data_IF_384002316149
#
_entry.id   IF_384002316149
#
_cell.length_a   1.000
_cell.length_b   1.000
_cell.length_c   1.000
_cell.angle_alpha   90.00
_cell.angle_beta   90.00
_cell.angle_gamma   90.00
#
_symmetry.space_group_name_H-M   'P 1'
#
loop_
_entity.id
_entity.type
_entity.pdbx_description
1 polymer ?
#
# COMPACT_ATOMS: atom_id res chain seq x y z
N UNK A 1 -15.56 -20.65 -44.89
CA UNK A 1 -16.43 -20.18 -44.34
C UNK A 1 -17.43 -20.55 -43.27
N UNK A 2 -16.82 -20.44 -42.36
CA UNK A 2 -17.78 -20.88 -41.04
C UNK A 2 -18.13 -19.92 -40.10
N UNK A 3 -19.61 -19.69 -39.94
CA UNK A 3 -20.32 -18.98 -38.96
C UNK A 3 -19.98 -19.16 -37.51
N UNK A 4 -19.46 -17.84 -36.95
CA UNK A 4 -18.87 -17.63 -36.06
C UNK A 4 -20.34 -18.12 -34.71
N UNK A 5 -20.23 -18.63 -33.89
CA UNK A 5 -21.09 -18.98 -32.88
C UNK A 5 -21.45 -18.02 -31.61
N UNK A 6 -22.88 -17.93 -30.79
CA UNK A 6 -23.23 -16.87 -30.61
C UNK A 6 -22.15 -16.54 -29.54
N UNK A 7 -21.35 -17.61 -28.66
CA UNK A 7 -20.13 -17.22 -27.61
C UNK A 7 -19.43 -16.13 -28.00
N UNK A 8 -18.76 -16.09 -29.00
CA UNK A 8 -17.31 -14.91 -29.32
C UNK A 8 -18.28 -13.78 -29.56
N UNK A 9 -19.10 -13.43 -29.28
CA UNK A 9 -20.23 -11.55 -28.91
C UNK A 9 -20.49 -11.70 -27.56
N UNK A 10 -21.29 -12.56 -26.83
CA UNK A 10 -20.74 -12.74 -25.32
C UNK A 10 -19.71 -12.10 -25.19
N UNK A 11 -18.82 -13.09 -24.89
CA UNK A 11 -17.50 -12.90 -24.40
C UNK A 11 -16.48 -11.63 -24.32
N UNK A 12 -16.91 -10.84 -25.78
CA UNK A 12 -16.24 -10.06 -26.11
C UNK A 12 -17.35 -8.63 -25.51
N UNK A 13 -18.59 -9.01 -25.02
CA UNK A 13 -19.28 -7.82 -24.38
C UNK A 13 -18.88 -7.44 -22.50
N UNK A 14 -18.74 -9.18 -22.13
CA UNK A 14 -18.58 -8.61 -20.78
C UNK A 14 -16.83 -9.14 -20.66
N UNK A 15 -16.00 -9.13 -21.30
CA UNK A 15 -14.61 -9.14 -21.39
C UNK A 15 -13.79 -7.84 -20.90
N UNK A 16 -14.09 -6.65 -21.53
CA UNK A 16 -13.87 -5.56 -21.28
C UNK A 16 -14.44 -4.41 -19.99
N UNK A 17 -13.50 -4.16 -19.16
CA UNK A 17 -14.17 -2.96 -18.18
C UNK A 17 -15.09 -3.59 -17.07
N UNK A 18 -14.63 -3.88 -15.99
CA UNK A 18 -14.05 -3.63 -14.71
C UNK A 18 -13.20 -4.42 -14.29
N UNK A 19 -12.24 -4.03 -13.96
CA UNK A 19 -11.07 -4.35 -12.92
C UNK A 19 -10.83 -6.07 -13.19
N UNK A 20 -9.78 -6.70 -14.07
CA UNK A 20 -9.31 -8.09 -13.52
C UNK A 20 -9.36 -9.17 -12.16
N UNK A 21 -9.06 -7.73 -11.15
CA UNK A 21 -9.43 -8.39 -9.62
C UNK A 21 -11.01 -8.66 -9.48
N UNK A 22 -11.51 -7.70 -9.61
CA UNK A 22 -13.32 -7.84 -9.28
C UNK A 22 -13.94 -9.07 -10.34
N UNK A 23 -13.64 -8.90 -11.24
CA UNK A 23 -14.01 -9.65 -12.35
C UNK A 23 -13.67 -11.77 -11.25
N UNK A 24 -12.41 -11.64 -11.09
CA UNK A 24 -11.75 -12.81 -10.56
C UNK A 24 -12.27 -13.20 -9.40
N UNK A 25 -12.96 -12.48 -8.70
CA UNK A 25 -13.52 -12.77 -6.76
C UNK A 25 -14.40 -12.62 -7.39
N UNK A 26 -15.11 -11.87 -8.12
CA UNK A 26 -16.73 -12.38 -8.65
C UNK A 26 -16.86 -13.73 -9.48
N UNK A 27 -15.72 -13.92 -10.37
CA UNK A 27 -16.04 -15.71 -10.78
C UNK A 27 -15.56 -16.60 -9.67
N UNK A 28 -14.35 -16.27 -8.88
CA UNK A 28 -14.62 -16.75 -7.66
C UNK A 28 -15.81 -17.60 -6.52
N UNK A 29 -16.73 -16.58 -6.98
CA UNK A 29 -17.65 -16.58 -6.09
C UNK A 29 -19.17 -17.07 -7.28
N UNK A 30 -18.37 -17.16 -8.38
CA UNK A 30 -19.60 -18.23 -9.31
C UNK A 30 -19.00 -19.39 -9.90
N UNK A 31 -18.13 -19.81 -8.48
CA UNK A 31 -17.67 -21.46 -9.16
C UNK A 31 -18.62 -22.36 -9.20
N UNK A 32 -19.84 -22.14 -8.32
CA UNK A 32 -21.15 -22.89 -8.18
C UNK A 32 -21.98 -23.45 -8.93
N UNK A 33 -22.22 -21.81 -9.55
CA UNK A 33 -23.09 -22.04 -10.91
C UNK A 33 -22.36 -22.52 -12.49
N UNK A 34 -21.13 -22.00 -12.61
CA UNK A 34 -20.24 -22.83 -13.61
C UNK A 34 -20.11 -23.93 -13.48
N UNK A 35 -19.87 -24.49 -11.78
CA UNK A 35 -19.35 -26.06 -11.40
C UNK A 35 -20.83 -26.59 -12.00
N UNK A 36 -21.81 -25.83 -11.66
CA UNK A 36 -23.10 -27.13 -12.07
C UNK A 36 -23.43 -26.80 -13.07
N UNK A 37 -23.27 -26.03 -13.95
CA UNK A 37 -23.02 -25.95 -15.56
C UNK A 37 -22.06 -26.90 -16.28
N UNK A 38 -20.98 -26.87 -15.77
CA UNK A 38 -20.69 -27.94 -15.94
C UNK A 38 -20.43 -29.29 -15.73
N UNK A 39 -20.82 -29.61 -14.57
CA UNK A 39 -21.60 -30.82 -13.85
C UNK A 39 -23.18 -31.33 -14.82
N UNK A 40 -23.62 -30.35 -15.02
CA UNK A 40 -24.61 -30.59 -16.22
C UNK A 40 -24.36 -31.01 -17.38
N UNK A 41 -24.04 -30.58 -17.98
CA UNK A 41 -23.35 -30.98 -19.05
C UNK A 41 -22.18 -31.91 -19.70
N UNK A 42 -21.91 -32.71 -18.69
CA UNK A 42 -20.87 -33.64 -18.36
C UNK A 42 -21.84 -34.57 -17.29
N UNK A 43 -23.00 -34.79 -16.93
CA UNK A 43 -24.25 -35.62 -16.37
C UNK A 43 -25.27 -35.84 -17.14
N UNK A 44 -25.95 -36.95 -17.96
CA UNK A 44 -26.55 -37.74 -18.45
C UNK A 44 -28.32 -37.16 -17.97
N UNK A 45 -28.05 -37.32 -16.29
CA UNK A 45 -29.42 -37.59 -15.63
C UNK A 45 -29.54 -35.86 -15.12
N UNK A 46 -29.13 -35.03 -15.69
CA UNK A 46 -29.48 -33.24 -15.19
C UNK A 46 -30.20 -32.51 -16.47
N UNK A 47 -31.17 -31.70 -16.06
CA UNK A 47 -31.82 -30.69 -16.92
C UNK A 47 -30.64 -30.16 -17.35
N UNK A 48 -30.80 -30.39 -18.79
CA UNK A 48 -29.89 -29.30 -19.51
C UNK A 48 -30.16 -27.95 -18.92
N UNK A 49 -29.12 -26.67 -18.27
CA UNK A 49 -29.60 -25.31 -17.73
C UNK A 49 -28.93 -24.10 -18.70
N UNK A 50 -29.75 -23.45 -19.41
CA UNK A 50 -29.25 -22.16 -19.85
C UNK A 50 -27.96 -21.21 -19.02
N UNK A 51 -26.75 -21.66 -19.72
CA UNK A 51 -25.69 -20.98 -18.50
C UNK A 51 -26.11 -19.49 -18.90
N UNK A 52 -26.47 -19.24 -19.61
CA UNK A 52 -26.38 -17.82 -20.12
C UNK A 52 -27.37 -16.91 -19.83
N UNK A 53 -28.75 -17.46 -19.72
CA UNK A 53 -29.76 -16.79 -19.18
C UNK A 53 -29.32 -16.99 -17.69
N UNK A 54 -28.62 -18.40 -16.67
CA UNK A 54 -28.36 -18.32 -15.54
C UNK A 54 -27.37 -17.17 -14.65
N UNK A 55 -26.13 -17.02 -15.86
CA UNK A 55 -25.53 -15.90 -15.66
C UNK A 55 -26.61 -14.28 -15.85
N UNK A 56 -27.40 -14.17 -16.87
CA UNK A 56 -27.87 -13.15 -17.05
C UNK A 56 -28.26 -12.76 -15.51
N UNK A 57 -29.52 -13.58 -14.52
CA UNK A 57 -30.04 -13.46 -13.73
C UNK A 57 -28.89 -13.42 -12.56
N UNK A 58 -27.77 -14.26 -12.35
CA UNK A 58 -26.67 -13.65 -11.44
C UNK A 58 -25.98 -12.39 -11.40
N UNK A 59 -26.02 -12.05 -12.67
CA UNK A 59 -25.88 -10.32 -13.00
C UNK A 59 -27.20 -9.86 -12.30
N UNK A 60 -28.14 -10.07 -12.56
CA UNK A 60 -28.97 -9.02 -12.21
C UNK A 60 -29.70 -8.81 -10.70
N UNK A 61 -29.33 -10.42 -10.12
CA UNK A 61 -29.25 -10.44 -8.94
C UNK A 61 -27.54 -10.09 -7.85
N UNK A 62 -27.06 -9.66 -8.34
CA UNK A 62 -25.80 -9.24 -7.94
C UNK A 62 -26.16 -8.51 -7.01
N UNK A 63 -26.72 -6.98 -7.34
CA UNK A 63 -26.79 -6.32 -6.56
C UNK A 63 -27.49 -6.53 -4.95
N UNK A 64 -28.52 -7.95 -4.88
CA UNK A 64 -29.05 -8.73 -3.64
C UNK A 64 -28.06 -9.15 -3.38
N UNK A 65 -27.11 -9.94 -3.86
CA UNK A 65 -26.11 -10.51 -3.53
C UNK A 65 -25.05 -10.01 -3.17
N UNK A 66 -24.63 -8.70 -3.62
CA UNK A 66 -23.20 -7.85 -2.70
C UNK A 66 -24.38 -6.86 -1.01
N UNK A 67 -25.88 -7.05 -1.29
CA UNK A 67 -26.56 -6.22 -0.54
C UNK A 67 -26.69 -7.28 0.72
N UNK A 68 -26.67 -8.53 0.53
CA UNK A 68 -26.37 -9.81 1.39
C UNK A 68 -25.22 -9.94 2.38
N UNK A 69 -24.16 -9.80 1.59
CA UNK A 69 -22.77 -9.43 1.94
C UNK A 69 -22.60 -7.92 2.50
N UNK A 70 -23.48 -7.16 2.63
CA UNK A 70 -23.09 -5.86 2.99
C UNK A 70 -21.72 -4.91 2.54
N UNK A 71 -21.18 -5.01 3.78
CA UNK A 71 -20.08 -3.90 3.75
C UNK A 71 -18.57 -5.10 3.91
N UNK A 72 -18.81 -6.44 3.63
CA UNK A 72 -17.83 -7.06 2.95
C UNK A 72 -17.64 -7.16 1.71
N UNK A 73 -18.93 -6.83 0.85
CA UNK A 73 -18.51 -6.87 -0.17
C UNK A 73 -18.39 -5.41 -0.77
N UNK A 74 -18.12 -4.18 0.03
CA UNK A 74 -17.94 -2.88 0.01
C UNK A 74 -16.37 -2.87 -0.10
N UNK A 75 -16.07 -3.52 1.31
CA UNK A 75 -14.53 -3.76 1.43
C UNK A 75 -13.82 -4.58 0.00
N UNK A 76 -14.26 -6.00 -0.08
CA UNK A 76 -13.79 -6.49 -1.51
C UNK A 76 -14.21 -5.77 -2.79
N UNK A 77 -14.75 -5.25 -3.05
CA UNK A 77 -14.40 -4.24 -4.47
C UNK A 77 -14.28 -2.76 -4.48
N UNK A 78 -12.90 -2.50 -2.64
CA UNK A 78 -12.26 -1.27 -2.70
C UNK A 78 -13.22 -0.08 -2.23
N UNK A 79 -14.50 -0.39 -2.15
CA UNK A 79 -15.27 0.80 -1.71
C UNK A 79 -15.39 1.38 -1.06
N UNK A 80 -14.58 0.83 0.04
CA UNK A 80 -14.60 0.97 1.41
C UNK A 80 -13.67 0.25 2.30
N UNK A 81 -12.80 0.64 3.41
CA UNK A 81 -12.27 0.40 4.17
C UNK A 81 -12.92 -0.04 5.67
N UNK A 82 -12.14 -1.15 6.26
CA UNK A 82 -12.71 -0.90 7.85
C UNK A 82 -12.89 0.05 8.75
N UNK A 83 -11.98 1.62 8.29
CA UNK A 83 -11.63 3.00 9.17
C UNK A 83 -13.07 3.46 8.55
N UNK A 84 -13.48 2.91 7.05
CA UNK A 84 -14.57 4.34 6.79
C UNK A 84 -16.20 3.94 7.20
N UNK A 85 -16.16 2.60 8.15
CA UNK A 85 -17.28 1.94 9.09
C UNK A 85 -17.32 2.81 10.12
N UNK A 86 -16.14 3.39 10.55
CA UNK A 86 -16.16 4.32 12.18
C UNK A 86 -16.44 5.73 11.46
N UNK A 87 -16.18 6.07 10.29
CA UNK A 87 -16.92 7.65 9.70
C UNK A 87 -16.96 7.43 8.37
N UNK A 88 -18.32 6.79 8.30
CA UNK A 88 -19.35 7.19 7.12
C UNK A 88 -18.89 8.13 6.42
N UNK A 89 -18.07 7.54 5.64
CA UNK A 89 -17.75 9.67 4.45
C UNK A 89 -18.46 9.08 2.76
N UNK A 90 -18.16 9.54 2.02
CA UNK A 90 -18.77 10.17 0.83
C UNK A 90 -18.87 8.88 0.10
N UNK A 91 -18.14 7.76 0.09
CA UNK A 91 -17.84 6.52 -0.73
C UNK A 91 -19.10 5.64 0.02
N UNK A 92 -19.52 5.28 0.77
CA UNK A 92 -20.90 4.58 1.74
C UNK A 92 -21.97 5.14 0.59
N UNK A 93 -22.16 6.94 0.87
CA UNK A 93 -22.59 7.40 -0.10
C UNK A 93 -23.44 7.08 -1.45
N UNK A 94 -21.94 6.85 -2.46
CA UNK A 94 -22.36 6.60 -4.23
C UNK A 94 -22.76 4.96 -3.80
N UNK A 95 -22.07 3.98 -3.00
CA UNK A 95 -22.44 2.90 -3.34
C UNK A 95 -24.57 2.25 -3.48
N UNK A 96 -24.27 3.37 -2.29
CA UNK A 96 -25.97 3.15 -1.44
C UNK A 96 -26.83 3.62 -2.38
N UNK A 97 -26.41 4.73 -3.08
CA UNK A 97 -27.24 5.38 -4.26
C UNK A 97 -26.93 4.68 -5.51
N UNK A 98 -26.07 3.85 -5.93
CA UNK A 98 -26.13 2.74 -7.47
C UNK A 98 -26.82 1.58 -6.67
N UNK A 99 -26.83 0.98 -5.51
CA UNK A 99 -27.96 -0.16 -5.16
C UNK A 99 -29.35 0.21 -5.11
N UNK A 100 -29.52 1.63 -5.48
CA UNK A 100 -30.89 2.31 -5.58
C UNK A 100 -31.62 2.01 -4.72
N UNK A 101 -30.92 2.53 -3.38
CA UNK A 101 -31.71 3.25 -2.12
C UNK A 101 -31.46 4.36 -2.18
N UNK A 102 -32.96 4.94 -1.84
CA UNK A 102 -33.24 6.73 -1.70
C UNK A 102 -31.89 6.46 -0.51
N UNK A 103 -32.36 8.15 -0.74
CA UNK A 103 -31.85 8.73 0.64
C UNK A 103 -31.83 9.04 2.25
N UNK A 104 -33.46 8.69 1.74
CA UNK A 104 -33.68 8.55 3.25
C UNK A 104 -33.43 6.88 3.75
N UNK A 105 -33.88 6.01 2.72
CA UNK A 105 -33.07 4.60 3.09
C UNK A 105 -31.69 4.70 3.40
N UNK A 106 -31.04 5.45 2.47
CA UNK A 106 -29.35 5.78 2.76
C UNK A 106 -29.22 6.28 4.18
N UNK A 107 -29.79 7.31 5.11
CA UNK A 107 -30.11 7.58 5.77
C UNK A 107 -30.21 6.68 7.21
N UNK A 108 -31.00 6.09 7.01
CA UNK A 108 -31.62 4.98 7.56
C UNK A 108 -30.56 3.55 7.83
N UNK A 109 -30.07 3.29 6.81
CA UNK A 109 -28.75 2.10 6.57
C UNK A 109 -27.47 3.16 7.16
N UNK A 110 -27.41 4.12 7.21
CA UNK A 110 -25.94 4.58 8.00
C UNK A 110 -25.73 5.29 8.84
N UNK A 111 -27.52 5.49 9.70
CA UNK A 111 -27.70 5.65 11.34
C UNK A 111 -27.00 4.30 12.25
N UNK A 112 -26.72 3.42 11.26
CA UNK A 112 -26.44 2.31 11.73
C UNK A 112 -24.93 2.18 13.05
N UNK A 113 -24.80 1.80 14.10
CA UNK A 113 -23.47 2.22 15.16
C UNK A 113 -22.35 1.28 15.01
N UNK A 114 -22.85 -0.10 14.57
CA UNK A 114 -21.91 -1.26 14.34
C UNK A 114 -22.10 -2.16 12.79
N UNK A 115 -21.00 -2.53 12.37
CA UNK A 115 -21.15 -3.08 10.88
C UNK A 115 -22.49 -4.48 10.71
N UNK A 116 -22.54 -4.90 12.16
CA UNK A 116 -23.86 -5.97 12.04
C UNK A 116 -25.24 -5.02 11.99
N UNK A 117 -25.73 -3.80 12.79
CA UNK A 117 -26.51 -3.28 12.96
C UNK A 117 -26.64 -2.70 11.44
N UNK A 118 -25.65 -2.21 10.42
CA UNK A 118 -25.47 -1.76 9.38
C UNK A 118 -26.57 -2.93 8.35
N UNK A 119 -25.78 -4.18 8.18
CA UNK A 119 -26.33 -4.96 7.39
C UNK A 119 -27.74 -5.30 7.52
N UNK A 120 -27.67 -5.58 9.07
CA UNK A 120 -29.37 -5.60 9.24
C UNK A 120 -30.21 -4.48 8.54
N UNK A 121 -29.80 -3.36 8.86
CA UNK A 121 -30.21 -1.80 8.20
C UNK A 121 -30.39 -1.94 6.52
N UNK A 122 -29.46 -2.63 6.26
CA UNK A 122 -29.42 -2.81 4.51
C UNK A 122 -30.37 -3.74 3.68
N UNK A 123 -30.48 -4.77 4.97
CA UNK A 123 -31.70 -6.44 4.15
C UNK A 123 -32.87 -5.43 4.90
N UNK A 124 -33.14 -5.15 6.04
CA UNK A 124 -34.42 -4.41 6.04
C UNK A 124 -34.78 -3.29 5.09
N UNK A 125 -33.84 -2.38 4.54
CA UNK A 125 -34.25 -1.53 3.28
C UNK A 125 -34.36 -1.89 2.11
N UNK A 126 -33.71 -3.28 1.62
CA UNK A 126 -34.02 -3.54 0.68
C UNK A 126 -34.71 -3.95 -0.24
N UNK A 127 -35.91 -4.64 0.26
CA UNK A 127 -37.02 -5.02 0.05
C UNK A 127 -38.48 -3.41 -0.40
N UNK A 128 -37.73 -2.82 0.60
CA UNK A 128 -38.52 -1.02 0.87
C UNK A 128 -38.22 -0.14 -0.45
N UNK A 129 -36.95 -0.39 -1.46
CA UNK A 129 -36.91 0.27 -2.36
C UNK A 129 -37.96 -0.06 -3.53
N UNK A 130 -37.49 1.43 -4.14
CA UNK A 130 -38.75 1.57 -5.13
C UNK A 130 -38.06 1.10 -6.96
N UNK A 131 -38.99 0.72 -7.77
CA UNK A 131 -38.72 0.32 -8.87
C UNK A 131 -37.65 1.68 -9.58
N UNK A 132 -38.43 2.58 -9.17
CA UNK A 132 -38.19 4.43 -9.37
C UNK A 132 -36.26 4.35 -8.97
N UNK A 133 -36.10 4.46 -7.52
CA UNK A 133 -34.73 4.26 -6.95
C UNK A 133 -34.18 3.17 -8.10
N UNK A 134 -34.40 1.66 -7.69
CA UNK A 134 -33.61 0.96 -8.62
C UNK A 134 -32.93 1.25 -9.84
N UNK A 135 -34.04 1.59 -10.47
CA UNK A 135 -33.85 2.43 -11.73
C UNK A 135 -32.88 3.48 -12.14
N UNK A 136 -32.75 4.69 -10.89
CA UNK A 136 -32.14 5.92 -11.02
C UNK A 136 -30.81 5.43 -10.35
N UNK A 137 -30.34 4.15 -9.63
CA UNK A 137 -28.95 3.66 -9.08
C UNK A 137 -28.47 3.41 -10.14
N UNK A 138 -29.12 1.75 -11.01
CA UNK A 138 -28.85 2.22 -12.23
C UNK A 138 -28.38 2.34 -13.63
N UNK A 139 -28.76 3.65 -13.59
CA UNK A 139 -28.46 4.90 -14.38
C UNK A 139 -27.28 5.76 -13.83
N UNK A 140 -27.48 5.83 -12.53
CA UNK A 140 -25.60 6.48 -12.12
C UNK A 140 -24.91 5.78 -12.35
N UNK A 141 -24.75 4.30 -12.17
CA UNK A 141 -23.79 3.04 -11.93
C UNK A 141 -23.24 2.82 -13.68
N UNK A 142 -24.18 2.84 -13.81
CA UNK A 142 -24.05 2.93 -15.93
C UNK A 142 -22.98 4.53 -16.22
N UNK A 143 -23.57 5.47 -15.67
CA UNK A 143 -22.70 7.09 -16.09
C UNK A 143 -21.38 6.69 -15.47
N UNK A 144 -21.40 6.54 -14.25
CA UNK A 144 -19.70 6.14 -13.56
C UNK A 144 -19.18 5.38 -14.31
N UNK A 145 -19.94 3.86 -14.73
CA UNK A 145 -19.20 3.09 -15.63
C UNK A 145 -18.80 3.39 -17.20
N UNK A 146 -19.60 4.58 -17.78
CA UNK A 146 -18.85 5.33 -18.68
C UNK A 146 -17.97 6.08 -18.34
N UNK A 147 -17.98 7.00 -17.58
CA UNK A 147 -17.08 7.73 -17.07
C UNK A 147 -15.48 7.13 -16.91
N UNK A 148 -15.58 5.95 -16.18
CA UNK A 148 -14.17 5.37 -15.87
C UNK A 148 -14.23 4.60 -16.74
N UNK A 149 -15.00 4.29 -17.68
CA UNK A 149 -14.52 3.32 -19.55
C UNK A 149 -13.99 4.39 -20.05
N UNK A 150 -14.04 5.93 -20.35
CA UNK A 150 -13.76 6.93 -20.63
C UNK A 150 -12.24 7.38 -20.13
N UNK A 151 -12.19 7.43 -18.90
CA UNK A 151 -11.21 7.95 -18.11
C UNK A 151 -10.32 6.34 -18.17
N UNK A 152 -10.41 5.52 -18.33
CA UNK A 152 -9.45 4.26 -18.41
C UNK A 152 -9.08 3.90 -19.98
N UNK A 153 -9.92 4.52 -20.83
CA UNK A 153 -9.40 4.99 -22.53
C UNK A 153 -8.67 6.12 -22.54
N UNK A 154 -8.41 6.92 -21.93
CA UNK A 154 -8.05 8.18 -21.69
C UNK A 154 -6.32 8.01 -21.84
N UNK A 155 -5.96 7.68 -23.10
CA UNK A 155 -4.16 7.79 -23.33
C UNK A 155 -3.09 8.76 -22.35
N UNK A 156 -4.30 9.50 -21.43
CA UNK A 156 -3.15 10.25 -20.80
C UNK A 156 -3.09 9.85 -19.32
N UNK A 157 -4.24 8.53 -18.96
CA UNK A 157 -3.86 7.83 -17.39
C UNK A 157 -2.94 6.84 -17.55
N UNK A 158 -2.05 6.57 -16.39
CA UNK A 158 -1.26 5.47 -16.16
C UNK A 158 -2.16 4.46 -16.23
N UNK A 159 -1.92 3.40 -17.31
CA UNK A 159 -2.02 2.20 -17.58
C UNK A 159 -1.14 0.51 -17.09
N UNK A 160 -1.56 -0.25 -16.78
CA UNK A 160 -1.46 -1.36 -16.87
C UNK A 160 -1.57 -2.44 -17.81
N UNK A 161 -0.14 -3.40 -18.37
CA UNK A 161 -0.78 -3.87 -19.39
C UNK A 161 0.12 -5.14 -18.83
N UNK A 162 -0.80 -6.56 -18.98
CA UNK A 162 -0.24 -8.02 -19.46
C UNK A 162 0.23 -8.42 -20.29
N UNK A 163 1.32 -8.94 -20.45
CA UNK A 163 1.76 -9.57 -21.88
C UNK A 163 2.15 -11.32 -21.55
N UNK A 164 1.24 -12.15 -21.77
CA UNK A 164 1.61 -13.47 -21.55
C UNK A 164 2.80 -14.28 -22.40
N UNK A 165 3.75 -14.49 -22.01
CA UNK A 165 4.83 -15.22 -22.77
C UNK A 165 5.01 -16.63 -23.09
N UNK A 166 3.83 -17.24 -22.83
CA UNK A 166 4.03 -18.68 -23.36
C UNK A 166 4.51 -19.27 -21.73
N UNK A 167 5.58 -20.28 -21.85
CA UNK A 167 6.19 -21.14 -20.57
C UNK A 167 6.73 -19.79 -19.57
N UNK A 168 7.27 -18.50 -20.09
CA UNK A 168 7.97 -17.51 -18.84
C UNK A 168 6.61 -16.90 -17.85
N UNK A 169 5.49 -17.54 -18.50
CA UNK A 169 4.54 -16.69 -17.56
C UNK A 169 4.06 -15.39 -18.08
N UNK A 170 3.10 -14.50 -17.01
CA UNK A 170 2.62 -13.27 -16.83
C UNK A 170 3.55 -12.46 -17.08
N UNK A 171 4.14 -11.57 -17.74
CA UNK A 171 4.55 -10.28 -16.67
C UNK A 171 3.65 -9.23 -17.17
N UNK A 172 3.52 -8.27 -16.07
CA UNK A 172 2.94 -7.01 -16.27
C UNK A 172 3.70 -5.98 -16.01
N UNK A 173 3.40 -4.98 -17.16
CA UNK A 173 3.96 -3.53 -17.36
C UNK A 173 3.09 -2.57 -16.69
N UNK A 174 3.38 -1.51 -15.96
CA UNK A 174 3.00 -0.14 -15.85
C UNK A 174 3.85 0.83 -16.00
N UNK A 175 2.47 1.85 -17.19
CA UNK A 175 2.66 3.00 -18.03
C UNK A 175 2.41 4.37 -17.25
N UNK A 176 3.11 5.05 -17.78
CA UNK A 176 2.74 6.56 -16.61
C UNK A 176 1.66 7.13 -17.91
N UNK A 177 1.17 8.02 -17.89
CA UNK A 177 0.40 9.26 -18.36
C UNK A 177 1.12 9.86 -19.87
N UNK A 178 2.64 9.64 -19.84
CA UNK A 178 2.83 9.95 -21.17
C UNK A 178 3.39 8.05 -22.02
N UNK A 179 3.11 6.95 -21.49
CA UNK A 179 3.34 6.25 -21.88
C UNK A 179 4.85 5.28 -21.86
N UNK A 180 5.28 6.10 -21.05
CA UNK A 180 6.64 5.18 -20.22
C UNK A 180 6.56 4.48 -19.43
N UNK A 181 7.55 3.22 -19.98
CA UNK A 181 7.35 2.25 -19.23
C UNK A 181 7.91 2.53 -18.12
N UNK A 182 7.24 2.50 -16.73
CA UNK A 182 7.60 3.14 -14.99
C UNK A 182 8.74 1.63 -14.48
N UNK A 183 7.33 0.28 -14.44
CA UNK A 183 7.53 -0.82 -14.47
C UNK A 183 7.37 -1.60 -14.84
N UNK A 184 7.61 -2.72 -14.77
CA UNK A 184 7.66 -4.53 -15.04
C UNK A 184 8.35 -5.18 -14.32
N UNK A 185 6.80 -6.08 -14.10
CA UNK A 185 7.45 -7.25 -12.99
C UNK A 185 6.58 -8.88 -13.22
N UNK A 186 6.51 -9.79 -12.58
CA UNK A 186 5.96 -11.11 -13.04
C UNK A 186 4.70 -10.68 -12.27
N UNK A 187 5.09 -10.05 -10.88
CA UNK A 187 3.99 -9.88 -10.03
C UNK A 187 3.10 -8.81 -10.20
N UNK A 188 1.99 -9.32 -10.06
CA UNK A 188 0.15 -8.85 -10.58
C UNK A 188 -0.12 -7.90 -9.50
N UNK A 189 0.43 -7.86 -7.80
CA UNK A 189 0.23 -7.25 -6.95
C UNK A 189 0.91 -6.04 -7.21
N UNK A 190 2.56 -5.91 -7.29
CA UNK A 190 3.67 -5.40 -7.33
C UNK A 190 2.94 -4.32 -8.62
N UNK A 191 2.34 -4.69 -9.77
CA UNK A 191 2.11 -4.21 -10.47
C UNK A 191 0.94 -2.85 -10.50
N UNK A 192 -0.68 -3.37 -9.62
CA UNK A 192 -1.29 -2.61 -8.97
C UNK A 192 -0.99 -1.63 -8.55
N UNK A 193 -0.37 -2.29 -7.19
CA UNK A 193 0.04 -1.03 -5.94
C UNK A 193 1.10 0.28 -7.28
N UNK A 194 1.91 0.04 -8.30
CA UNK A 194 2.49 0.54 -8.73
C UNK A 194 1.62 1.91 -9.64
N UNK A 195 0.39 1.08 -10.19
CA UNK A 195 -0.49 1.83 -10.74
C UNK A 195 -1.19 2.62 -10.23
N UNK A 196 -1.62 2.06 -8.99
CA UNK A 196 -2.42 3.48 -7.91
C UNK A 196 -1.74 4.36 -7.25
N UNK A 197 -0.41 3.93 -7.08
CA UNK A 197 0.55 5.07 -7.18
C UNK A 197 1.06 6.52 -7.80
N UNK A 198 0.99 5.81 -9.25
CA UNK A 198 1.08 6.49 -10.65
C UNK A 198 -0.59 7.06 -10.90
N UNK A 199 -1.77 6.63 -10.14
CA UNK A 199 -2.63 7.39 -10.40
C UNK A 199 -3.30 8.71 -8.94
N UNK A 200 -2.36 7.98 -7.96
CA UNK A 200 -2.48 9.18 -7.19
C UNK A 200 -1.28 10.21 -7.16
N UNK A 201 -0.15 9.98 -7.74
CA UNK A 201 0.56 10.94 -8.40
C UNK A 201 -0.12 12.33 -9.05
N UNK A 202 -1.05 11.08 -10.28
CA UNK A 202 -1.68 11.91 -11.93
C UNK A 202 -2.50 13.03 -10.69
N UNK A 203 -3.55 12.49 -9.66
CA UNK A 203 -4.30 13.34 -9.34
C UNK A 203 -3.70 14.66 -8.38
N UNK A 204 -2.51 14.04 -7.52
CA UNK A 204 -2.11 15.38 -6.74
C UNK A 204 -2.18 16.05 -7.87
N UNK A 205 -0.90 15.76 -8.99
CA UNK A 205 -0.67 17.32 -9.74
C UNK A 205 -1.75 17.96 -10.23
N UNK A 206 -2.91 17.31 -10.91
CA UNK A 206 -4.71 18.32 -11.38
C UNK A 206 -5.03 18.88 -9.88
N UNK A 207 -4.59 18.52 -9.19
CA UNK A 207 -5.37 19.25 -7.97
C UNK A 207 -4.35 19.96 -7.59
N UNK A 208 -2.98 20.23 -7.97
CA UNK A 208 -2.22 21.55 -7.59
C UNK A 208 -2.23 22.62 -8.53
N UNK A 209 -2.11 22.09 -9.94
CA UNK A 209 -2.19 22.89 -10.72
C UNK A 209 -3.34 23.99 -11.05
N UNK A 210 -4.60 23.40 -10.26
CA UNK A 210 -6.11 24.50 -9.54
C UNK A 210 -5.71 25.39 -8.76
N UNK A 211 -4.91 24.51 -7.50
CA UNK A 211 -5.02 25.81 -6.32
C UNK A 211 -3.46 26.47 -6.93
N UNK A 212 -2.79 26.34 -7.89
CA UNK A 212 -1.51 27.56 -8.25
C UNK A 212 -2.06 28.54 -8.79
N UNK A 213 -3.38 28.54 -10.20
CA UNK A 213 -3.66 29.76 -10.82
C UNK A 213 -5.04 30.56 -9.72
N UNK A 214 -5.10 29.93 -8.14
CA UNK A 214 -6.06 30.98 -6.79
C UNK A 214 -4.91 32.21 -6.09
N UNK A 215 -3.80 31.56 -6.53
CA UNK A 215 -2.76 32.54 -5.42
C UNK A 215 -1.75 33.11 -6.30
N UNK A 216 -1.63 33.76 -7.21
CA UNK A 216 -1.07 34.58 -7.54
C UNK A 216 -1.18 36.44 -7.26
N UNK A 217 -1.55 36.29 -6.07
CA UNK A 217 -1.28 37.63 -5.79
C UNK A 217 -0.80 38.01 -4.28
N UNK A 218 0.67 37.77 -4.13
CA UNK A 218 1.07 38.93 -2.90
C UNK A 218 2.83 38.71 -3.16
N UNK A 219 3.19 39.78 -2.70
CA UNK A 219 4.84 40.79 -3.33
C UNK A 219 6.00 40.12 -2.63
N UNK A 220 6.86 40.69 -3.92
CA UNK A 220 8.07 39.69 -3.36
C UNK A 220 9.10 40.78 -2.29
N UNK A 221 8.73 41.11 -1.50
CA UNK A 221 9.93 42.02 -0.33
C UNK A 221 9.96 41.37 0.74
N UNK A 222 10.63 39.89 1.42
CA UNK A 222 11.22 39.63 2.39
C UNK A 222 12.22 38.38 2.81
N UNK A 223 13.30 38.11 1.46
CA UNK A 223 14.05 36.95 1.66
C UNK A 223 15.71 37.55 1.57
N UNK A 224 16.21 38.76 2.17
CA UNK A 224 17.24 38.71 2.21
C UNK A 224 17.70 39.41 3.56
N UNK A 225 17.53 38.06 4.67
CA UNK A 225 18.30 37.97 5.84
C UNK A 225 18.47 37.03 6.23
N UNK A 226 19.25 35.80 6.13
CA UNK A 226 20.08 35.21 6.61
C UNK A 226 21.05 34.27 5.10
N UNK A 227 21.88 35.03 4.91
CA UNK A 227 22.91 34.40 3.78
C UNK A 227 23.85 34.31 4.16
N UNK A 228 24.72 33.41 5.23
CA UNK A 228 25.78 33.48 5.17
C UNK A 228 26.23 32.10 5.75
N UNK A 229 27.14 31.73 5.13
CA UNK A 229 27.61 29.99 5.13
C UNK A 229 27.13 28.92 4.93
N UNK A 230 26.08 28.66 4.49
CA UNK A 230 25.55 26.97 4.31
C UNK A 230 26.34 26.34 3.16
N UNK A 231 27.88 25.94 3.39
CA UNK A 231 28.14 24.95 2.61
C UNK A 231 26.71 23.92 2.07
N UNK A 232 26.40 23.47 1.23
CA UNK A 232 25.39 22.86 0.27
C UNK A 232 25.69 21.28 0.96
N UNK A 233 25.18 21.16 2.35
CA UNK A 233 25.54 19.79 2.69
C UNK A 233 24.41 18.96 2.09
N UNK A 234 24.77 17.96 0.94
CA UNK A 234 23.64 17.54 0.41
C UNK A 234 22.83 16.52 1.53
N UNK A 235 21.48 16.06 1.88
CA UNK A 235 21.37 15.64 2.92
C UNK A 235 21.50 14.09 2.91
N UNK A 236 21.60 13.94 1.38
CA UNK A 236 22.63 12.11 0.79
C UNK A 236 23.66 11.95 1.56
N UNK A 237 24.80 12.56 2.26
CA UNK A 237 25.95 12.01 2.60
C UNK A 237 26.13 11.06 4.04
N UNK A 238 24.68 11.05 4.85
CA UNK A 238 24.89 10.76 6.10
C UNK A 238 24.05 9.11 5.75
N UNK A 239 23.13 8.81 4.75
CA UNK A 239 22.45 7.83 4.26
C UNK A 239 23.42 7.27 3.31
N UNK A 240 24.68 7.63 3.02
CA UNK A 240 25.80 6.98 2.22
C UNK A 240 25.91 5.27 3.02
N UNK A 241 25.98 4.19 2.14
CA UNK A 241 26.53 2.96 2.64
C UNK A 241 28.16 3.54 3.66
N UNK A 242 28.21 2.36 4.68
CA UNK A 242 30.08 2.29 5.16
C UNK A 242 30.09 1.91 4.22
N UNK A 243 31.94 1.82 3.86
CA UNK A 243 32.79 1.66 2.52
C UNK A 243 32.16 0.64 2.25
N UNK A 244 31.03 0.10 1.12
CA UNK A 244 30.71 -1.52 1.21
C UNK A 244 31.57 -2.18 0.41
N UNK A 245 32.92 -2.07 0.10
CA UNK A 245 33.79 -2.55 -0.85
C UNK A 245 34.06 -4.05 -0.12
N UNK A 246 33.93 -3.93 1.58
CA UNK A 246 34.32 -5.05 2.37
C UNK A 246 33.21 -6.36 2.26
N UNK A 247 32.05 -5.85 2.10
CA UNK A 247 30.48 -6.23 2.37
C UNK A 247 30.75 -7.36 1.35
N UNK A 248 30.13 -8.76 1.74
CA UNK A 248 29.97 -9.62 0.55
C UNK A 248 28.67 -9.35 0.30
N UNK A 249 28.93 -9.42 -0.85
CA UNK A 249 27.28 -9.56 -1.90
C UNK A 249 26.07 -9.38 -1.21
N UNK A 250 26.15 -10.82 -0.67
CA UNK A 250 25.09 -10.95 0.33
C UNK A 250 24.31 -9.51 1.26
N UNK A 251 25.43 -9.37 2.02
CA UNK A 251 25.76 -8.20 3.05
C UNK A 251 24.85 -6.83 2.63
N UNK A 252 25.40 -6.64 1.48
CA UNK A 252 25.10 -5.32 0.90
C UNK A 252 23.78 -5.44 0.73
N UNK A 253 23.35 -6.70 0.05
CA UNK A 253 21.92 -6.74 -0.31
C UNK A 253 21.20 -6.73 1.04
N UNK A 254 21.29 -6.56 1.95
CA UNK A 254 21.04 -6.34 3.11
C UNK A 254 21.22 -5.14 3.81
N UNK A 255 22.09 -4.29 3.63
CA UNK A 255 22.50 -3.39 4.46
C UNK A 255 21.21 -2.00 3.46
N UNK A 256 20.32 -1.39 5.07
CA UNK A 256 19.67 -0.37 3.94
C UNK A 256 19.52 0.87 3.60
N UNK A 257 20.96 0.90 3.69
CA UNK A 257 21.56 2.18 3.15
C UNK A 257 21.85 1.89 1.49
N UNK A 258 22.52 0.58 1.53
CA UNK A 258 22.89 0.29 -0.06
C UNK A 258 21.77 -0.20 -0.73
N UNK A 259 20.59 -0.45 -0.17
CA UNK A 259 19.18 -0.94 -0.52
C UNK A 259 18.80 0.43 -1.19
N UNK A 260 18.78 1.26 -0.27
CA UNK A 260 18.29 2.79 -0.91
C UNK A 260 18.69 3.47 -1.91
N UNK A 261 19.77 3.03 -2.38
CA UNK A 261 20.73 3.65 -3.09
C UNK A 261 20.64 2.78 -4.68
N UNK A 262 20.03 1.05 -4.22
CA UNK A 262 19.62 0.85 -5.80
C UNK A 262 18.57 1.11 -6.43
N UNK A 263 17.27 0.99 -5.10
CA UNK A 263 15.97 1.68 -5.58
C UNK A 263 16.10 3.03 -5.83
N UNK A 264 16.42 3.58 -5.91
CA UNK A 264 16.66 5.60 -6.22
C UNK A 264 17.56 5.30 -7.28
N UNK A 265 18.20 4.79 -7.40
CA UNK A 265 19.09 4.37 -8.94
C UNK A 265 18.25 3.69 -9.93
N UNK A 266 17.23 2.91 -9.48
CA UNK A 266 16.50 2.26 -10.42
C UNK A 266 15.14 3.24 -11.33
N UNK A 267 14.87 3.94 -9.98
CA UNK A 267 14.29 4.68 -10.33
C UNK A 267 14.30 5.87 -11.27
N UNK A 268 15.29 6.27 -11.19
CA UNK A 268 15.92 7.07 -11.96
C UNK A 268 16.11 7.04 -12.89
N UNK A 269 16.10 5.76 -13.60
CA UNK A 269 16.82 5.28 -14.81
C UNK A 269 15.89 5.01 -15.45
N UNK A 270 14.06 4.61 -15.00
CA UNK A 270 13.16 4.63 -15.14
C UNK A 270 12.53 5.80 -15.74
N UNK A 271 13.13 6.73 -15.06
CA UNK A 271 12.19 8.28 -15.41
C UNK A 271 11.27 8.78 -14.39
N UNK A 272 11.60 8.28 -13.16
CA UNK A 272 10.85 8.47 -12.03
C UNK A 272 11.76 9.50 -11.45
N UNK A 273 11.13 10.57 -11.89
CA UNK A 273 11.81 11.88 -10.73
C UNK A 273 10.81 12.65 -9.87
N UNK A 274 10.01 11.87 -8.80
CA UNK A 274 9.50 12.24 -7.75
C UNK A 274 10.07 12.28 -6.59
N UNK A 275 10.36 14.27 -6.90
CA UNK A 275 10.42 14.61 -5.17
C UNK A 275 9.97 14.69 -4.52
N UNK A 276 9.65 13.91 -3.42
CA UNK A 276 8.80 14.51 -2.13
C UNK A 276 8.76 15.83 -1.71
N UNK A 277 7.80 15.67 -0.32
CA UNK A 277 8.33 16.93 0.35
C UNK A 277 9.81 17.09 0.56
N UNK A 278 10.25 18.63 0.41
CA UNK A 278 11.40 19.09 0.89
C UNK A 278 12.97 18.28 -0.01
N UNK A 279 11.92 17.57 -1.36
CA UNK A 279 13.22 17.52 -2.36
C UNK A 279 14.41 16.26 -2.27
N UNK A 280 13.64 15.62 -0.72
CA UNK A 280 13.96 14.25 -0.81
C UNK A 280 13.61 13.08 -2.23
N UNK A 281 14.37 12.48 -2.81
CA UNK A 281 13.70 11.25 -3.76
C UNK A 281 13.43 10.63 -3.24
N UNK A 282 11.81 10.36 -3.93
CA UNK A 282 11.15 8.78 -2.86
C UNK A 282 11.55 8.17 -3.56
N UNK A 283 11.50 6.79 -3.10
CA UNK A 283 11.52 5.17 -3.63
C UNK A 283 9.67 4.76 -3.32
N UNK A 284 9.47 4.78 -4.34
CA UNK A 284 7.91 3.79 -4.11
C UNK A 284 7.83 2.49 -3.66
N UNK A 285 6.89 1.80 -3.02
CA UNK A 285 6.98 0.75 -2.66
C UNK A 285 6.58 -0.03 -3.45
N UNK A 286 5.92 -0.01 -4.51
CA UNK A 286 6.34 -1.08 -5.87
C UNK A 286 7.49 -0.96 -6.27
N UNK A 287 8.42 0.10 -6.09
CA UNK A 287 9.90 -0.21 -6.76
C UNK A 287 10.81 -0.85 -5.78
N UNK A 288 10.81 -0.93 -4.53
CA UNK A 288 11.33 -1.47 -3.64
C UNK A 288 10.75 -3.22 -3.85
N UNK A 289 9.84 -3.08 -3.84
CA UNK A 289 9.07 -4.80 -3.96
C UNK A 289 9.74 -5.17 -5.19
N UNK A 290 9.34 -4.78 -6.85
CA UNK A 290 9.68 -5.40 -7.69
C UNK A 290 12.11 -5.56 -7.56
N UNK A 291 12.59 -4.60 -6.88
CA UNK A 291 14.11 -4.54 -6.46
C UNK A 291 13.92 -5.89 -5.61
N UNK A 292 12.99 -6.30 -4.86
CA UNK A 292 13.38 -7.25 -3.89
C UNK A 292 12.85 -8.99 -4.12
N UNK A 293 12.16 -8.86 -5.14
CA UNK A 293 11.73 -10.02 -5.92
C UNK A 293 12.81 -10.33 -7.08
N UNK A 294 13.32 -9.80 -7.82
CA UNK A 294 14.54 -9.45 -8.66
C UNK A 294 15.78 -9.91 -7.96
N UNK A 295 16.13 -9.58 -7.16
CA UNK A 295 17.22 -10.07 -5.80
C UNK A 295 16.61 -11.51 -5.34
N UNK A 296 15.68 -12.09 -5.70
CA UNK A 296 14.80 -12.83 -5.13
C UNK A 296 15.31 -12.92 -3.39
N UNK A 297 14.70 -11.76 -2.86
CA UNK A 297 14.64 -11.55 -1.31
C UNK A 297 13.30 -11.74 -0.98
N UNK A 298 11.99 -11.78 -1.77
CA UNK A 298 10.98 -11.94 -1.89
C UNK A 298 10.69 -13.28 -1.64
N UNK A 299 11.63 -14.02 -0.50
CA UNK A 299 11.81 -15.89 0.14
C UNK A 299 11.10 -16.43 1.58
N UNK A 300 10.31 -15.55 2.38
CA UNK A 300 10.13 -15.79 3.41
C UNK A 300 8.63 -16.70 3.25
N UNK A 301 8.83 -18.34 3.66
CA UNK A 301 7.54 -19.10 4.32
C UNK A 301 6.80 -18.44 4.76
N UNK A 302 5.43 -17.78 4.35
CA UNK A 302 4.42 -17.01 5.26
C UNK A 302 3.81 -18.36 6.57
N UNK A 303 4.03 -19.37 6.72
CA UNK A 303 4.13 -20.23 7.57
C UNK A 303 5.38 -19.94 9.05
N UNK A 304 6.39 -19.15 8.41
CA UNK A 304 7.43 -18.54 9.45
C UNK A 304 6.82 -17.53 10.49
N UNK A 305 5.70 -16.90 9.94
CA UNK A 305 5.52 -15.68 10.06
C UNK A 305 3.89 -15.72 11.11
N UNK A 306 3.43 -17.00 11.49
CA UNK A 306 1.74 -16.70 11.82
C UNK A 306 1.34 -16.48 12.95
N UNK A 307 2.58 -16.76 14.22
CA UNK A 307 2.40 -16.49 15.74
C UNK A 307 3.45 -15.32 16.25
N UNK A 308 3.32 -14.03 16.09
CA UNK A 308 4.24 -12.85 16.77
C UNK A 308 4.39 -13.09 18.18
N UNK A 309 5.55 -12.72 18.52
CA UNK A 309 5.74 -12.79 19.70
C UNK A 309 5.33 -11.68 20.62
N UNK A 310 5.41 -10.58 19.56
CA UNK A 310 5.02 -9.03 20.17
C UNK A 310 4.33 -8.70 19.36
N UNK A 311 3.59 -7.74 19.05
CA UNK A 311 2.31 -7.27 17.66
C UNK A 311 2.02 -5.64 18.71
N UNK A 312 3.28 -5.22 17.76
CA UNK A 312 3.09 -3.01 18.31
C UNK A 312 1.83 -2.94 17.09
N UNK A 313 1.84 -1.74 16.86
CA UNK A 313 0.93 -0.81 16.24
C UNK A 313 1.33 -0.35 14.67
N UNK A 314 2.56 -0.66 14.79
CA UNK A 314 3.45 -0.71 13.41
C UNK A 314 4.36 -1.98 12.34
N UNK A 315 4.54 -2.91 13.77
CA UNK A 315 5.49 -4.07 13.48
C UNK A 315 4.41 -5.41 13.79
N UNK A 316 4.82 -6.21 13.52
CA UNK A 316 4.63 -7.38 14.16
C UNK A 316 6.20 -8.06 14.58
N UNK A 317 6.40 -9.01 15.47
CA UNK A 317 7.68 -8.76 16.00
C UNK A 317 7.85 -10.66 16.41
N UNK A 318 9.43 -10.99 16.10
CA UNK A 318 9.45 -12.24 16.04
C UNK A 318 10.95 -12.30 16.51
N UNK A 319 11.56 -13.30 17.30
CA UNK A 319 12.20 -13.90 17.79
C UNK A 319 13.04 -15.06 17.31
N UNK A 320 14.23 -14.90 16.78
CA UNK A 320 14.89 -16.16 16.10
C UNK A 320 15.77 -16.00 17.02
N UNK A 321 15.72 -17.22 17.96
CA UNK A 321 16.82 -17.38 18.63
C UNK A 321 17.75 -17.96 18.46
N UNK A 322 17.91 -18.90 17.32
CA UNK A 322 19.01 -19.64 16.53
C UNK A 322 20.26 -18.76 16.08
N UNK A 323 19.81 -17.40 15.03
CA UNK A 323 20.58 -16.42 15.05
C UNK A 323 20.57 -15.33 15.89
N UNK A 324 19.84 -15.48 17.31
CA UNK A 324 19.99 -14.23 18.64
C UNK A 324 19.58 -12.76 17.86
N UNK A 325 18.43 -13.26 16.78
CA UNK A 325 17.99 -12.02 15.70
C UNK A 325 16.48 -11.44 16.47
N UNK A 326 15.85 -10.42 16.27
CA UNK A 326 14.62 -9.71 16.40
C UNK A 326 13.89 -9.61 15.02
N UNK A 327 12.85 -10.34 14.31
CA UNK A 327 12.52 -10.35 13.19
C UNK A 327 11.16 -9.25 13.07
N UNK A 328 11.29 -8.25 12.56
CA UNK A 328 10.09 -7.23 12.20
C UNK A 328 9.40 -7.50 10.77
N UNK A 329 8.29 -7.23 10.70
CA UNK A 329 7.09 -7.15 9.48
C UNK A 329 6.42 -5.97 10.00
N UNK A 330 6.30 -4.98 8.71
CA UNK A 330 5.67 -3.70 8.73
C UNK A 330 4.23 -4.00 9.00
N UNK A 331 3.08 -3.57 8.23
CA UNK A 331 1.83 -3.44 8.25
C UNK A 331 1.35 -3.64 6.77
N UNK A 332 0.72 -4.59 6.29
CA UNK A 332 0.65 -4.41 4.61
C UNK A 332 0.42 -3.45 4.10
N UNK A 333 0.96 -3.17 3.17
CA UNK A 333 1.21 -2.10 2.54
C UNK A 333 1.72 -0.93 3.42
N UNK A 334 2.71 -0.53 4.35
CA UNK A 334 2.50 0.51 4.95
C UNK A 334 3.79 0.26 5.56
N UNK A 335 4.47 1.37 5.70
CA UNK A 335 6.48 1.85 6.01
C UNK A 335 6.08 2.29 7.32
N UNK A 336 6.70 1.49 8.43
CA UNK A 336 7.02 2.20 9.78
C UNK A 336 5.96 2.98 9.86
N UNK A 337 5.87 4.06 11.15
CA UNK A 337 4.98 4.78 11.85
C UNK A 337 4.07 6.01 11.09
N UNK A 338 4.51 6.22 10.24
CA UNK A 338 4.31 7.39 9.39
C UNK A 338 3.40 7.45 7.88
N UNK A 339 3.28 5.94 8.08
CA UNK A 339 2.78 5.75 6.46
C UNK A 339 3.49 6.46 5.51
N UNK A 340 5.11 6.32 5.63
CA UNK A 340 6.01 7.07 4.97
C UNK A 340 6.46 5.94 3.82
N UNK A 341 6.87 6.69 2.61
CA UNK A 341 7.53 6.00 1.30
C UNK A 341 8.59 5.13 2.21
N UNK A 342 8.44 4.15 1.04
CA UNK A 342 9.49 3.24 1.18
C UNK A 342 11.10 3.89 1.02
N UNK A 343 11.75 4.73 0.93
CA UNK A 343 12.37 5.40 0.79
C UNK A 343 12.89 6.10 2.07
N UNK A 344 11.84 6.75 2.70
CA UNK A 344 12.36 7.09 4.21
C UNK A 344 12.22 6.66 5.10
N UNK A 345 11.52 5.20 4.80
CA UNK A 345 12.17 3.73 6.07
C UNK A 345 13.14 3.30 5.85
N UNK A 346 13.71 3.33 4.70
CA UNK A 346 15.03 2.62 4.15
C UNK A 346 15.92 3.90 4.84
N UNK A 347 16.13 5.20 4.72
CA UNK A 347 16.51 6.05 5.04
C UNK A 347 16.97 6.03 6.61
N UNK A 348 15.49 5.94 7.02
CA UNK A 348 15.13 5.59 8.57
C UNK A 348 16.58 4.54 8.94
N UNK A 349 15.87 3.47 8.79
CA UNK A 349 17.02 2.44 8.71
C UNK A 349 18.43 2.20 8.78
N UNK A 350 18.96 2.84 7.97
CA UNK A 350 20.51 3.53 7.45
C UNK A 350 20.28 4.15 8.78
N UNK A 351 19.96 5.39 9.01
CA UNK A 351 20.14 6.42 9.76
C UNK A 351 20.45 5.63 11.32
N UNK A 352 19.25 4.68 11.55
CA UNK A 352 19.44 4.16 13.05
C UNK A 352 20.88 2.89 13.11
N UNK A 353 21.27 2.57 12.05
CA UNK A 353 22.82 1.89 11.88
C UNK A 353 23.73 3.01 11.92
N UNK A 354 23.84 3.58 11.36
CA UNK A 354 24.84 5.15 11.07
C UNK A 354 25.01 5.69 12.77
N UNK A 355 24.12 6.20 13.35
CA UNK A 355 23.71 6.59 14.51
C UNK A 355 24.05 5.83 16.03
N UNK A 356 23.56 4.71 15.87
CA UNK A 356 23.21 4.05 17.00
C UNK A 356 23.80 2.31 16.81
N UNK A 357 24.59 1.88 15.53
CA UNK A 357 25.04 1.06 15.45
C UNK A 357 24.18 0.17 16.05
N UNK A 358 22.88 0.07 15.54
CA UNK A 358 21.64 -0.91 15.45
C UNK A 358 21.51 -2.26 14.84
N UNK A 359 22.65 -2.35 13.99
CA UNK A 359 22.64 -3.23 13.17
C UNK A 359 21.66 -4.27 12.08
N UNK A 360 20.36 -3.17 12.22
CA UNK A 360 19.30 -3.34 11.11
C UNK A 360 19.40 -4.16 9.89
N UNK A 361 19.01 -4.98 9.19
CA UNK A 361 19.04 -5.51 7.98
C UNK A 361 17.91 -5.45 7.42
N UNK A 362 17.94 -5.14 5.94
CA UNK A 362 16.67 -5.50 5.00
C UNK A 362 16.28 -6.90 4.92
N UNK A 363 16.08 -7.82 5.00
CA UNK A 363 15.93 -9.58 5.20
C UNK A 363 14.91 -9.20 3.42
N UNK A 364 14.10 -9.02 3.22
CA UNK A 364 13.25 -8.98 1.94
C UNK A 364 12.03 -8.82 2.27
N UNK A 365 10.81 -9.19 1.56
CA UNK A 365 9.53 -8.99 1.84
C UNK A 365 8.79 -10.21 1.57
N UNK A 366 7.56 -10.09 2.23
CA UNK A 366 6.74 -11.15 1.96
C UNK A 366 5.11 -10.62 2.12
N UNK A 367 3.98 -11.38 1.35
CA UNK A 367 2.88 -11.54 1.41
C UNK A 367 1.94 -12.33 2.05
N UNK A 368 1.58 -11.95 3.24
CA UNK A 368 1.29 -13.19 4.19
C UNK A 368 -0.39 -13.62 3.57
N UNK A 369 -0.81 -15.00 3.75
CA UNK A 369 -2.07 -15.52 3.41
C UNK A 369 -3.55 -14.65 3.85
N UNK A 370 -4.16 -14.10 2.92
CA UNK A 370 -4.91 -13.38 2.71
C UNK A 370 -5.04 -11.97 3.20
N UNK A 371 -3.47 -11.68 3.15
CA UNK A 371 -3.18 -9.74 2.65
C UNK A 371 -3.15 -9.45 0.94
N UNK A 372 -3.76 -8.27 0.72
CA UNK A 372 -3.36 -7.96 -0.43
C UNK A 372 -2.14 -6.70 -1.10
N UNK A 373 -1.66 -6.71 0.24
CA UNK A 373 -0.35 -6.05 0.36
C UNK A 373 1.06 -6.40 0.67
N UNK A 374 2.33 -6.58 0.47
CA UNK A 374 3.49 -7.13 0.90
C UNK A 374 4.07 -6.55 2.16
N UNK A 375 4.48 -6.89 2.91
CA UNK A 375 5.34 -6.47 4.11
C UNK A 375 6.86 -6.47 3.63
N UNK A 376 7.09 -5.46 4.36
CA UNK A 376 8.67 -5.50 4.63
C UNK A 376 9.35 -6.32 5.78
N UNK A 377 10.21 -7.13 5.51
CA UNK A 377 11.03 -7.74 6.34
C UNK A 377 12.08 -7.05 6.80
N UNK A 378 12.50 -6.63 8.16
CA UNK A 378 13.71 -6.65 8.48
C UNK A 378 13.98 -7.18 9.42
N UNK A 379 15.44 -7.46 10.16
CA UNK A 379 15.96 -8.17 11.20
C UNK A 379 16.91 -7.28 12.13
N UNK A 380 17.12 -7.11 13.20
CA UNK A 380 18.11 -6.85 14.31
C UNK A 380 18.83 -7.68 15.21
N UNK A 381 19.75 -7.22 15.41
CA UNK A 381 20.38 -8.13 17.06
C UNK A 381 19.06 -8.34 18.09
N UNK A 382 18.90 -8.94 18.72
CA UNK A 382 18.26 -9.10 19.62
C UNK A 382 19.13 -8.52 20.93
N UNK A 383 18.57 -7.69 21.94
CA UNK A 383 18.96 -7.15 22.90
C UNK A 383 18.32 -7.40 24.45
N UNK A 384 18.90 -7.95 25.20
CA UNK A 384 18.14 -8.62 26.30
C UNK A 384 18.65 -7.25 27.26
N UNK A 385 17.86 -7.10 28.26
CA UNK A 385 17.64 -5.90 29.56
C UNK A 385 16.42 -5.62 29.81
N UNK A 386 16.60 -4.25 30.22
CA UNK A 386 14.94 -3.82 30.63
C UNK A 386 15.04 -3.01 29.94
N UNK A 387 13.65 -1.65 29.71
CA UNK A 387 13.57 -0.79 29.27
C UNK A 387 14.38 0.43 29.96
N UNK A 388 14.97 0.95 29.35
CA UNK A 388 15.72 2.14 30.04
C UNK A 388 14.87 3.18 30.49
N UNK A 389 15.03 3.87 31.85
CA UNK A 389 14.10 4.86 32.09
C UNK A 389 14.29 6.41 31.39
N UNK A 390 13.33 6.97 31.38
CA UNK A 390 13.47 8.89 30.65
C UNK A 390 14.47 9.40 31.34
N UNK A 391 14.99 9.10 32.52
CA UNK A 391 16.27 10.35 33.05
C UNK A 391 17.61 9.23 32.28
N UNK A 392 17.77 7.67 31.82
CA UNK A 392 18.63 7.13 31.55
C UNK A 392 18.35 7.49 29.97
N UNK A 393 17.27 7.42 29.27
CA UNK A 393 17.55 7.71 27.86
C UNK A 393 18.20 8.96 27.57
N UNK A 394 17.86 10.27 28.62
CA UNK A 394 18.25 11.19 27.86
C UNK A 394 19.87 11.41 28.18
N UNK A 395 20.00 11.00 29.60
CA UNK A 395 22.06 10.93 29.81
C UNK A 395 22.11 10.28 28.76
N UNK A 396 22.02 8.88 27.97
CA UNK A 396 22.43 8.24 26.72
C UNK A 396 22.12 9.12 25.92
N UNK A 397 21.36 10.06 25.10
CA UNK A 397 21.59 10.63 24.14
C UNK A 397 22.33 11.73 24.42
N UNK A 398 22.67 12.18 25.36
CA UNK A 398 23.63 13.20 26.08
C UNK A 398 25.29 12.62 25.08
N UNK A 399 25.45 11.88 26.13
CA UNK A 399 26.17 10.90 25.77
C UNK A 399 26.84 10.61 24.65
N UNK A 400 25.96 10.51 23.09
CA UNK A 400 25.69 10.95 21.93
C UNK A 400 25.97 12.01 21.54
N UNK A 401 25.98 12.99 21.92
CA UNK A 401 26.01 14.28 21.66
C UNK A 401 24.74 15.23 20.87
N UNK A 402 23.59 14.16 21.64
CA UNK A 402 22.22 14.60 21.01
C UNK A 402 22.02 15.88 22.28
N UNK A 403 21.21 17.10 21.88
CA UNK A 403 20.33 18.16 22.95
C UNK A 403 19.48 18.15 22.41
N UNK A 404 18.28 18.36 23.23
CA UNK A 404 17.08 18.25 23.66
C UNK A 404 16.64 19.86 23.49
N UNK A 405 15.75 19.98 22.32
CA UNK A 405 15.07 21.21 21.03
C UNK A 405 14.00 20.75 20.66
N UNK A 406 12.60 21.40 21.65
CA UNK A 406 11.49 21.16 21.00
C UNK A 406 10.46 20.18 21.18
N UNK A 407 11.36 19.14 22.19
CA UNK A 407 10.57 18.28 22.44
C UNK A 407 10.95 16.64 21.87
N UNK A 408 12.59 17.03 20.79
CA UNK A 408 12.97 16.48 20.18
C UNK A 408 14.81 16.25 20.70
N UNK A 409 15.01 15.23 19.89
CA UNK A 409 16.72 15.26 20.13
C UNK A 409 17.25 15.27 19.54
N UNK A 410 18.28 16.85 19.18
CA UNK A 410 18.93 16.75 18.27
C UNK A 410 20.36 16.66 18.21
N UNK A 411 21.34 16.06 17.14
CA UNK A 411 22.69 15.61 17.21
C UNK A 411 22.85 17.62 16.16
N UNK A 412 23.65 18.12 16.56
CA UNK A 412 24.14 19.17 15.99
C UNK A 412 24.86 19.45 14.59
N UNK A 413 26.02 18.17 15.14
CA UNK A 413 27.27 18.22 14.23
C UNK A 413 26.59 17.23 13.02
N UNK A 414 25.69 16.01 13.47
CA UNK A 414 25.72 15.12 12.34
C UNK A 414 23.92 15.93 11.62
N UNK A 415 23.66 16.41 12.49
CA UNK A 415 22.17 17.46 11.74
C UNK A 415 20.93 16.34 11.55
N UNK A 416 20.84 14.94 12.76
CA UNK A 416 19.78 14.34 12.80
C UNK A 416 18.88 14.95 13.81
N UNK A 417 17.53 14.79 13.52
CA UNK A 417 17.20 14.99 14.70
C UNK A 417 16.56 13.01 15.58
N UNK A 418 15.93 12.84 16.50
CA UNK A 418 15.60 11.66 17.44
C UNK A 418 14.27 12.04 18.05
N UNK A 419 13.43 11.43 17.47
CA UNK A 419 12.14 11.29 18.67
C UNK A 419 11.52 9.81 18.99
N UNK A 420 10.24 9.54 19.23
CA UNK A 420 9.90 8.39 20.25
C UNK A 420 10.94 7.60 21.24
N UNK A 421 11.49 8.68 22.05
CA UNK A 421 12.30 8.59 23.24
C UNK A 421 11.60 8.11 24.21
N UNK A 422 9.77 8.19 24.40
CA UNK A 422 9.62 8.03 25.52
C UNK A 422 9.00 6.35 25.35
N UNK A 423 8.76 6.03 24.03
CA UNK A 423 8.30 4.89 24.13
C UNK A 423 8.78 3.42 24.49
N UNK A 424 8.48 2.54 25.83
CA UNK A 424 9.00 1.83 26.21
C UNK A 424 9.10 0.50 24.90
N UNK A 425 10.71 0.17 25.53
CA UNK A 425 10.99 -1.10 24.87
C UNK A 425 11.77 0.01 23.24
N UNK A 426 12.29 1.12 23.24
CA UNK A 426 12.83 1.66 22.23
C UNK A 426 14.50 1.72 22.94
N UNK A 427 14.54 1.98 24.22
CA UNK A 427 16.05 1.88 24.06
C UNK A 427 16.05 0.87 25.71
N UNK A 428 17.31 -0.15 25.37
CA UNK A 428 17.15 -1.01 26.20
C UNK A 428 18.33 -0.91 26.96
N UNK A 429 18.30 -1.29 28.52
CA UNK A 429 19.49 -0.75 29.70
C UNK A 429 19.90 -2.77 29.56
N UNK A 430 21.37 -2.95 29.38
CA UNK A 430 21.52 -4.14 29.01
C UNK A 430 22.37 -4.79 30.71
N UNK A 431 22.13 -6.21 31.08
CA UNK A 431 22.69 -6.43 32.21
C UNK A 431 23.98 -5.49 32.99
N UNK A 432 24.69 -5.20 32.31
CA UNK A 432 26.15 -4.65 32.22
C UNK A 432 25.79 -2.80 32.40
N UNK A 433 25.18 -2.20 32.51
CA UNK A 433 24.53 -1.00 32.39
C UNK A 433 24.88 -0.15 31.28
N UNK A 434 25.15 -0.91 29.81
CA UNK A 434 25.09 -0.25 29.01
C UNK A 434 23.93 -0.14 28.08
N UNK A 435 23.61 0.96 27.42
CA UNK A 435 22.71 1.86 26.98
C UNK A 435 22.55 0.89 25.55
N UNK A 436 21.68 0.21 25.02
CA UNK A 436 21.19 0.03 22.92
C UNK A 436 19.98 0.62 22.76
N UNK A 437 20.13 2.13 21.68
CA UNK A 437 18.93 2.24 21.23
C UNK A 437 18.12 1.11 19.97
N UNK A 438 17.49 0.47 19.84
CA UNK A 438 16.50 -0.16 19.17
C UNK A 438 15.65 -0.31 18.48
N UNK A 439 14.55 0.77 18.99
CA UNK A 439 13.44 1.23 17.79
C UNK A 439 13.33 3.04 17.67
N UNK A 440 14.28 3.61 17.86
CA UNK A 440 14.39 5.09 17.67
C UNK A 440 13.79 5.67 16.49
N UNK A 441 13.30 6.40 16.31
CA UNK A 441 12.64 7.45 15.02
C UNK A 441 13.93 8.37 14.71
N UNK A 442 14.53 7.99 13.68
CA UNK A 442 15.76 9.20 13.52
C UNK A 442 15.66 9.52 11.73
N UNK A 443 15.66 11.03 11.88
CA UNK A 443 15.46 11.65 10.48
C UNK A 443 16.70 12.92 10.12
N UNK A 444 16.64 13.13 9.44
CA UNK A 444 17.37 14.14 8.86
C UNK A 444 17.16 15.93 9.23
N UNK A 445 17.80 16.38 10.18
CA UNK A 445 17.34 17.88 10.43
C UNK A 445 17.55 18.39 9.75
N UNK A 446 16.56 19.73 8.70
CA UNK A 446 16.11 20.84 7.73
C UNK A 446 16.70 21.79 8.66
N UNK A 447 17.86 22.41 7.39
CA UNK A 447 19.03 23.45 8.16
C UNK A 447 17.77 25.02 8.00
#
# INVERSE_FOLDING_TARGET
MLKATGWGRAARKAGLVWGEQTAQELAQNAIAPVFETIASAMRTDMTPRDAGQEFSRYIEDIPATLAATGWLALIGCGLASVRDIKNPQADVDVALRHWGFSEEQSRRIKAAATPEAFDAAVREEMPLRTPGDIAAGRREAEAAWRQAEQEQADPAQPRLEAITRGERGTEWIVRDSAGRETLRTPNSETAQLALAELQQSAARRRGGEGAAEANTEDSPENLNQLRMSKGRQEPHRLAQPFNTRYLSHDEQLRDPAHVLQRVLREGERAGESESGKHGRRLASASRLFAWADEQRRARFDSETFLVPEFAGGEHSVFIDRESGRLVKLTKPGLFGAQAEDAGAYLERLALSNRVFGDDVRFEGIVTLPGEHAPRVVTSQSFVEGRDATAAEQAEYLRSKGFVEHDGRWVHPVLGVAVWDTQTPGNVITRPDGTMQAVDLQVEMRQP
#
